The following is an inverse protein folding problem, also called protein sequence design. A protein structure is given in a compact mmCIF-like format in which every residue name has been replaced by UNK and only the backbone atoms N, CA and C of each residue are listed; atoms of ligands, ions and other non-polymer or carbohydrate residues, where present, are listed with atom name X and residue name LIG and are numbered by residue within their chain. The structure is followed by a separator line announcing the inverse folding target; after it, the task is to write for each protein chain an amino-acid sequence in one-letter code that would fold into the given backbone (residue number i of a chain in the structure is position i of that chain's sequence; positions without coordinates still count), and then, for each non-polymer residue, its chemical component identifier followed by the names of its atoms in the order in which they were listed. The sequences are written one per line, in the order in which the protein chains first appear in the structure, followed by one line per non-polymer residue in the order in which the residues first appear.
data_IF_849501870694
#
_entry.id   IF_849501870694
#
_cell.length_a   1.000
_cell.length_b   1.000
_cell.length_c   1.000
_cell.angle_alpha   90.00
_cell.angle_beta   90.00
_cell.angle_gamma   90.00
#
_symmetry.space_group_name_H-M   'P 1'
#
loop_
_entity.id
_entity.type
_entity.pdbx_description
1 polymer ?
#
# COMPACT_ATOMS: atom_id res chain seq x y z
N UNK A 1 -10.93 -6.35 -22.13
CA UNK A 1 -9.69 -5.56 -22.96
C UNK A 1 -10.02 -4.01 -21.72
N UNK A 2 -9.15 -4.69 -20.80
CA UNK A 2 -9.35 -3.59 -19.64
C UNK A 2 -8.12 -2.47 -19.76
N UNK A 3 -8.55 -1.24 -19.98
CA UNK A 3 -7.49 -0.44 -19.69
C UNK A 3 -6.33 -0.52 -18.98
N UNK A 4 -5.08 -0.24 -19.33
CA UNK A 4 -3.99 0.14 -18.15
C UNK A 4 -4.61 1.27 -17.31
N UNK A 5 -5.20 0.90 -16.00
CA UNK A 5 -5.82 2.53 -14.99
C UNK A 5 -4.02 3.15 -15.08
N UNK A 6 -4.01 3.82 -15.04
CA UNK A 6 -2.36 4.80 -15.13
C UNK A 6 -2.52 5.37 -13.50
N UNK A 7 -1.30 5.39 -13.16
CA UNK A 7 -1.13 5.39 -12.07
C UNK A 7 -2.29 6.99 -11.32
N UNK A 8 -2.14 7.63 -12.05
CA UNK A 8 -2.46 9.34 -12.28
C UNK A 8 -4.16 9.10 -11.70
N UNK A 9 -4.98 7.49 -12.45
CA UNK A 9 -6.68 7.37 -12.10
C UNK A 9 -6.62 6.86 -10.95
N UNK A 10 -5.65 5.92 -10.06
CA UNK A 10 -5.41 5.49 -8.99
C UNK A 10 -5.10 6.32 -7.98
N UNK A 11 -4.58 7.18 -8.12
CA UNK A 11 -4.31 8.04 -7.07
C UNK A 11 -5.44 9.27 -7.47
N UNK A 12 -6.28 9.29 -8.50
CA UNK A 12 -7.24 10.05 -7.97
C UNK A 12 -8.69 9.50 -7.24
N UNK A 13 -8.51 7.94 -7.10
CA UNK A 13 -9.64 7.14 -5.94
C UNK A 13 -9.23 7.50 -4.57
N UNK A 14 -8.19 7.58 -4.64
CA UNK A 14 -7.42 7.57 -3.63
C UNK A 14 -7.85 9.07 -2.72
N UNK A 15 -8.22 9.17 -1.23
CA UNK A 15 -8.50 10.27 -0.46
C UNK A 15 -7.30 11.55 -0.78
N UNK A 16 -8.12 12.67 -0.27
CA UNK A 16 -7.32 13.73 -0.90
C UNK A 16 -5.86 13.87 0.04
N UNK A 17 -5.55 13.33 1.31
CA UNK A 17 -4.60 13.21 2.31
C UNK A 17 -3.65 12.26 1.70
N UNK A 18 -4.18 11.11 1.08
CA UNK A 18 -2.87 10.35 0.73
C UNK A 18 -2.54 10.89 -0.71
N UNK A 19 -3.05 11.30 -1.77
CA UNK A 19 -3.00 12.09 -2.52
C UNK A 19 -1.66 13.09 -2.55
N UNK A 20 -2.29 13.88 -1.15
CA UNK A 20 -1.26 15.13 -0.68
C UNK A 20 0.46 14.15 0.14
N UNK A 21 0.24 12.94 0.33
CA UNK A 21 1.08 12.53 0.96
C UNK A 21 1.88 11.58 -0.60
N UNK A 22 1.34 11.38 -1.23
CA UNK A 22 1.89 10.81 -2.60
C UNK A 22 2.86 11.97 -3.35
N UNK A 23 2.68 12.84 -3.47
CA UNK A 23 2.71 14.14 -3.77
C UNK A 23 4.25 14.51 -2.90
N UNK A 24 4.04 15.09 -1.58
CA UNK A 24 5.31 14.97 -0.50
C UNK A 24 6.54 13.72 -0.75
N UNK A 25 5.74 12.78 -1.13
CA UNK A 25 6.70 11.58 -1.50
C UNK A 25 7.74 11.41 -2.74
N UNK A 26 7.00 11.99 -3.52
CA UNK A 26 7.59 12.50 -4.86
C UNK A 26 8.74 13.66 -4.70
N UNK A 27 8.10 14.34 -4.25
CA UNK A 27 9.01 16.03 -3.97
C UNK A 27 10.47 15.37 -3.37
N UNK A 28 10.58 14.49 -2.22
CA UNK A 28 11.61 14.85 -1.37
C UNK A 28 11.47 13.19 -0.24
N UNK A 29 11.37 12.48 -1.21
CA UNK A 29 11.68 10.80 -0.72
C UNK A 29 10.82 10.73 0.50
N UNK A 30 9.74 11.46 1.23
CA UNK A 30 9.40 11.16 2.82
C UNK A 30 9.00 9.74 3.13
N UNK A 31 9.50 8.98 3.95
CA UNK A 31 9.22 7.69 4.01
C UNK A 31 7.78 7.75 5.18
N UNK A 32 7.39 8.85 5.52
CA UNK A 32 6.66 8.79 6.53
C UNK A 32 5.67 9.21 5.55
N UNK A 33 5.11 9.78 4.78
CA UNK A 33 4.35 10.25 3.24
C UNK A 33 4.09 8.97 2.63
N UNK A 34 5.35 8.10 2.11
CA UNK A 34 4.80 6.66 1.63
C UNK A 34 3.91 5.89 2.46
N UNK A 35 4.01 5.89 4.42
CA UNK A 35 3.09 5.51 4.75
C UNK A 35 1.39 5.86 5.24
N UNK A 36 1.69 6.94 5.15
CA UNK A 36 0.27 7.58 4.71
C UNK A 36 -0.43 6.91 3.56
N UNK A 37 0.31 7.21 2.52
CA UNK A 37 -0.28 6.21 1.40
C UNK A 37 -0.86 4.99 1.33
N UNK A 38 0.41 4.39 1.70
CA UNK A 38 -0.25 2.63 2.10
C UNK A 38 -1.20 2.97 2.84
N UNK A 39 -1.29 3.08 4.35
CA UNK A 39 -2.29 3.13 5.10
C UNK A 39 -3.72 3.77 4.56
N UNK A 40 -3.67 4.42 3.57
CA UNK A 40 -5.07 5.08 2.88
C UNK A 40 -5.54 3.82 1.86
N UNK A 41 -4.32 3.43 0.80
CA UNK A 41 -4.37 2.15 0.35
C UNK A 41 -5.39 1.27 1.03
N UNK A 42 -4.33 0.54 2.46
CA UNK A 42 -5.24 -0.38 2.79
C UNK A 42 -6.36 -0.07 3.43
N UNK A 43 -6.91 0.91 3.79
CA UNK A 43 -8.31 1.24 4.59
C UNK A 43 -9.46 1.59 2.68
N UNK A 44 -8.77 1.36 2.20
CA UNK A 44 -9.51 1.36 0.71
C UNK A 44 -9.72 0.06 0.56
N UNK A 45 -8.91 -1.36 0.50
CA UNK A 45 -9.44 -1.81 0.42
C UNK A 45 -9.59 -3.35 2.01
N UNK A 46 -9.70 -2.39 2.93
CA UNK A 46 -10.40 -3.31 4.40
C UNK A 46 -11.60 -3.36 4.24
N UNK A 47 -12.03 -4.85 4.73
CA UNK A 47 -13.54 -5.20 4.64
C UNK A 47 -14.31 -4.09 5.47
N UNK A 48 -15.52 -3.71 5.38
CA UNK A 48 -15.93 -2.80 6.10
C UNK A 48 -16.47 -2.89 7.42
N UNK A 49 -16.83 -4.03 7.76
CA UNK A 49 -16.60 -4.35 9.21
C UNK A 49 -16.03 -4.08 9.92
N UNK A 50 -14.30 -4.26 9.44
CA UNK A 50 -13.27 -4.08 10.18
C UNK A 50 -12.57 -3.07 9.92
N UNK A 51 -13.12 -1.77 9.14
CA UNK A 51 -12.54 -0.52 9.16
C UNK A 51 -12.02 0.35 10.12
N UNK A 52 -12.44 -0.04 11.23
CA UNK A 52 -11.94 0.74 12.79
C UNK A 52 -10.87 -0.23 13.37
N UNK A 53 -10.31 -0.94 12.97
CA UNK A 53 -9.49 -2.14 13.51
C UNK A 53 -8.21 -0.91 12.74
N UNK A 54 -8.40 -0.97 11.40
CA UNK A 54 -6.93 -0.04 11.12
C UNK A 54 -6.56 1.12 11.90
N UNK A 55 -7.45 1.56 12.41
CA UNK A 55 -7.66 3.32 12.83
C UNK A 55 -6.46 2.77 14.52
N UNK A 56 -6.50 1.52 14.79
CA UNK A 56 -6.40 0.84 16.03
C UNK A 56 -4.91 0.02 16.26
N UNK A 57 -4.79 -0.20 14.66
CA UNK A 57 -4.01 -0.79 13.97
C UNK A 57 -2.16 -0.46 14.51
N UNK A 58 -1.52 -1.67 15.02
CA UNK A 58 -0.16 -1.76 15.69
C UNK A 58 0.93 -2.35 14.40
N UNK A 59 1.86 -2.05 14.18
CA UNK A 59 3.24 -1.95 13.21
C UNK A 59 3.29 -3.96 12.93
N UNK A 60 2.87 -4.39 14.34
CA UNK A 60 2.93 -6.20 14.96
C UNK A 60 1.27 -6.51 14.37
N UNK A 61 0.25 -5.94 14.08
CA UNK A 61 -1.01 -6.37 14.22
C UNK A 61 -1.05 -7.18 12.21
N UNK A 62 -1.50 -8.15 12.33
CA UNK A 62 -0.99 -9.02 11.05
C UNK A 62 -2.46 -8.76 10.43
N UNK A 63 -1.86 -8.88 8.71
CA UNK A 63 -2.85 -8.46 8.15
C UNK A 63 -4.41 -9.27 7.69
N UNK A 64 -4.26 -10.03 7.80
CA UNK A 64 -5.55 -11.45 7.52
C UNK A 64 -5.84 -11.96 9.54
N UNK A 65 -4.97 -12.02 9.94
CA UNK A 65 -6.15 -12.63 11.08
C UNK A 65 -6.52 -11.50 12.35
N UNK A 66 -5.52 -10.27 12.10
CA UNK A 66 -6.26 -9.31 13.05
C UNK A 66 -7.15 -7.90 12.50
N UNK A 67 -6.42 -7.80 11.29
CA UNK A 67 -7.10 -6.77 10.17
C UNK A 67 -8.17 -7.18 9.41
N UNK A 68 -8.09 -8.22 9.54
CA UNK A 68 -9.11 -9.34 8.98
C UNK A 68 -8.84 -9.00 7.00
N UNK A 69 -8.33 -8.92 6.45
CA UNK A 69 -7.90 -8.55 5.05
C UNK A 69 -7.96 -10.42 4.31
N UNK A 70 -9.08 -10.49 3.56
CA UNK A 70 -8.35 -11.63 2.95
C UNK A 70 -7.02 -11.89 1.91
N UNK A 71 -7.12 -12.53 1.63
CA UNK A 71 -5.67 -12.94 0.27
C UNK A 71 -6.49 -12.08 -1.04
N UNK A 72 -7.16 -12.17 -1.48
CA UNK A 72 -7.43 -11.13 -2.80
C UNK A 72 -7.22 -9.90 -2.09
N UNK A 73 -8.00 -9.42 -1.24
CA UNK A 73 -7.43 -8.12 -1.03
C UNK A 73 -5.73 -7.52 -0.78
N UNK A 74 -5.54 -8.47 0.17
CA UNK A 74 -3.70 -8.22 -0.16
C UNK A 74 -3.02 -8.30 -1.21
N UNK A 75 -3.58 -9.48 -2.38
CA UNK A 75 -3.34 -9.50 -3.99
C UNK A 75 -3.27 -7.99 -4.51
N UNK A 76 -4.54 -7.28 -4.30
CA UNK A 76 -5.02 -5.77 -4.65
C UNK A 76 -4.51 -5.00 -4.43
N UNK A 77 -4.34 -4.91 -2.72
CA UNK A 77 -3.12 -3.73 -2.33
C UNK A 77 -1.87 -3.85 -3.17
N UNK A 78 -1.31 -4.89 -3.27
CA UNK A 78 0.13 -5.30 -3.82
C UNK A 78 0.01 -4.88 -5.18
N UNK A 79 -0.67 -5.24 -5.98
CA UNK A 79 -1.02 -4.55 -7.76
C UNK A 79 -1.33 -2.94 -7.46
N UNK A 80 -2.56 -2.54 -6.84
CA UNK A 80 -2.46 -1.08 -6.88
C UNK A 80 -0.97 -0.34 -6.44
N UNK A 81 -0.41 -0.96 -5.18
CA UNK A 81 1.02 -0.13 -4.51
C UNK A 81 1.71 -0.44 -5.71
N UNK A 82 2.27 -1.25 -6.74
CA UNK A 82 2.99 -1.56 -8.15
C UNK A 82 2.78 -1.01 -8.88
N UNK A 83 1.24 -1.02 -9.29
CA UNK A 83 1.41 0.49 -10.33
C UNK A 83 1.30 1.89 -10.29
N UNK A 84 1.09 2.23 -8.66
CA UNK A 84 0.98 3.81 -8.40
C UNK A 84 2.64 3.96 -8.19
N UNK A 85 3.49 3.13 -7.95
CA UNK A 85 4.70 3.44 -7.33
C UNK A 85 5.67 2.85 -8.55
N UNK A 86 5.28 2.01 -9.38
CA UNK A 86 5.98 1.49 -10.94
C UNK A 86 6.87 0.57 -10.17
N UNK A 87 6.81 -0.23 -8.95
CA UNK A 87 7.69 -1.83 -8.37
C UNK A 87 7.30 -2.55 -8.58
N UNK A 88 7.58 -3.81 -8.45
CA UNK A 88 7.61 -5.59 -8.64
C UNK A 88 7.48 -5.95 -7.61
N UNK A 89 6.88 -6.58 -7.29
CA UNK A 89 6.61 -7.61 -5.58
C UNK A 89 6.03 -8.83 -6.44
N UNK A 90 7.17 -9.84 -6.34
CA UNK A 90 7.40 -11.38 -6.46
C UNK A 90 6.31 -12.19 -5.74
N UNK A 91 5.57 -12.88 -5.80
CA UNK A 91 5.01 -13.83 -5.22
C UNK A 91 5.48 -14.53 -4.11
N UNK A 92 6.57 -14.49 -4.15
CA UNK A 92 7.80 -15.23 -2.78
C UNK A 92 7.63 -14.80 -1.23
N UNK A 93 7.84 -13.33 -2.70
CA UNK A 93 7.99 -11.94 -1.21
C UNK A 93 6.64 -11.76 -0.65
N UNK A 94 5.41 -11.75 -1.51
CA UNK A 94 3.95 -11.55 -0.53
C UNK A 94 4.09 -12.40 0.34
N UNK A 95 4.23 -13.64 0.11
CA UNK A 95 4.29 -14.81 1.30
C UNK A 95 5.09 -14.44 2.47
N UNK A 96 5.61 -13.46 2.69
CA UNK A 96 6.66 -13.15 3.67
C UNK A 96 5.71 -12.27 4.07
N UNK A 97 5.18 -11.09 3.64
CA UNK A 97 4.17 -10.03 4.38
C UNK A 97 3.19 -11.24 5.05
N UNK A 98 3.41 -10.50 6.20
CA UNK A 98 1.74 -10.78 7.73
C UNK A 98 1.64 -9.65 8.70
N UNK A 99 2.60 -8.88 8.35
CA UNK A 99 2.12 -7.68 9.35
C UNK A 99 1.92 -6.69 8.78
N UNK A 100 1.48 -5.52 9.14
CA UNK A 100 1.24 -3.92 8.95
C UNK A 100 2.87 -3.59 8.41
N UNK A 101 3.68 -3.57 9.62
CA UNK A 101 5.13 -3.60 9.59
C UNK A 101 6.04 -3.61 8.04
N UNK A 102 5.54 -5.25 8.29
CA UNK A 102 6.52 -5.64 7.21
C UNK A 102 6.09 -5.41 5.52
N UNK A 103 4.62 -5.06 5.40
CA UNK A 103 4.14 -4.45 3.96
C UNK A 103 4.88 -3.15 3.66
N UNK A 104 4.99 -1.88 5.13
CA UNK A 104 5.41 -1.05 5.12
C UNK A 104 6.80 -1.00 4.55
N UNK A 105 7.82 -1.66 5.60
CA UNK A 105 9.13 -1.63 5.49
C UNK A 105 9.05 -2.59 4.17
N UNK A 106 8.34 -3.19 3.65
CA UNK A 106 8.91 -3.92 2.27
C UNK A 106 8.88 -3.17 1.17
N UNK A 107 7.74 -2.25 1.02
CA UNK A 107 7.38 -1.13 -0.11
C UNK A 107 8.25 -0.17 0.14
N UNK A 108 8.73 0.60 1.18
CA UNK A 108 10.08 0.98 1.28
C UNK A 108 11.18 0.53 0.69
N UNK A 109 11.39 -0.60 0.82
CA UNK A 109 12.90 -1.33 0.20
C UNK A 109 12.96 -1.35 -1.04
N UNK A 110 11.87 -1.75 -1.52
CA UNK A 110 11.63 -1.93 -3.10
C UNK A 110 11.80 -0.73 -4.03
N UNK A 111 10.77 0.59 -3.37
CA UNK A 111 10.82 1.49 -3.97
C UNK A 111 12.60 2.54 -3.75
N UNK A 112 12.97 1.78 -2.70
CA UNK A 112 14.65 2.29 -2.83
C UNK A 112 15.87 1.75 -3.79
N UNK A 113 15.11 0.26 -3.88
CA UNK A 113 15.99 -0.41 -4.74
C UNK A 113 15.94 -0.07 -6.55
N UNK A 114 14.99 0.43 -6.10
CA UNK A 114 14.40 0.86 -8.03
C UNK A 114 15.33 1.96 -8.19
N UNK A 115 16.03 1.72 -9.45
CA UNK A 115 17.32 2.65 -9.70
C UNK A 115 15.96 3.82 -10.48
N UNK A 116 17.08 5.15 -9.83
CA UNK A 116 15.93 6.59 -10.68
C UNK A 116 16.34 6.15 -11.96
N UNK A 117 14.98 6.09 -12.88
CA UNK A 117 15.03 6.23 -13.95
C UNK A 117 15.05 7.61 -14.78
#
# INVERSE_FOLDING_TARGET
MTLPTSPEQKLRSLPAPARAAYQRFKDNGDPAALDEVIMAILADFIPRAQAGLLATATGESRLIEDLGFDSLAITEVVFFTEDLFGISIGNQELVQIRTLDELRQFVRKKISERPAA
#
